data_IF_157959844129
#
_entry.id   IF_157959844129
#
_cell.length_a   1.000
_cell.length_b   1.000
_cell.length_c   1.000
_cell.angle_alpha   90.00
_cell.angle_beta   90.00
_cell.angle_gamma   90.00
#
_symmetry.space_group_name_H-M   'P 1'
#
loop_
_entity.id
_entity.type
_entity.pdbx_description
1 polymer ?
#
# COMPACT_ATOMS: atom_id res chain seq x y z
N UNK A 1 14.27 2.72 4.13
CA UNK A 1 13.68 3.19 4.93
C UNK A 1 12.42 2.44 4.80
N UNK A 2 11.57 2.08 5.64
CA UNK A 2 10.12 2.10 5.69
C UNK A 2 9.46 3.26 5.16
N UNK A 3 9.39 4.40 5.88
CA UNK A 3 8.27 5.78 5.34
C UNK A 3 8.91 6.23 3.91
N UNK A 4 9.94 6.05 3.71
CA UNK A 4 10.34 6.52 1.84
C UNK A 4 9.27 5.58 1.46
N UNK A 5 9.57 4.20 1.27
CA UNK A 5 9.06 3.09 0.97
C UNK A 5 7.51 3.22 1.00
N UNK A 6 6.63 3.60 1.80
CA UNK A 6 5.46 3.71 1.97
C UNK A 6 4.81 4.70 1.33
N UNK A 7 5.50 6.15 1.53
CA UNK A 7 5.11 7.13 0.75
C UNK A 7 5.26 7.39 -0.36
N UNK A 8 5.99 6.18 -1.11
CA UNK A 8 6.19 6.00 -2.89
C UNK A 8 4.90 4.93 -2.67
N UNK A 9 4.85 3.96 -2.50
CA UNK A 9 3.73 3.24 -2.36
C UNK A 9 1.76 3.64 -2.51
N UNK A 10 1.80 4.61 -1.28
CA UNK A 10 0.87 5.64 -1.19
C UNK A 10 0.64 6.48 -2.84
N UNK A 11 1.82 6.95 -2.90
CA UNK A 11 2.17 7.91 -4.21
C UNK A 11 1.83 7.14 -5.75
N UNK A 12 2.24 6.18 -6.02
CA UNK A 12 1.90 5.32 -6.67
C UNK A 12 0.74 4.72 -6.83
N UNK A 13 0.19 4.03 -5.73
CA UNK A 13 -0.89 2.76 -5.48
C UNK A 13 -0.59 1.81 -5.90
N UNK A 14 0.95 1.64 -5.32
CA UNK A 14 1.20 0.43 -6.12
C UNK A 14 1.84 -0.60 -4.42
N UNK A 15 1.33 -1.47 -4.35
CA UNK A 15 2.33 -2.47 -3.02
C UNK A 15 3.66 -2.52 -3.48
N UNK A 16 4.31 -2.09 -2.68
CA UNK A 16 6.14 -2.53 -2.34
C UNK A 16 6.32 -3.82 -1.55
N UNK A 17 6.86 -4.51 -1.41
CA UNK A 17 7.48 -6.14 -0.81
C UNK A 17 8.25 -4.93 0.04
N UNK A 18 9.09 -4.35 0.32
CA UNK A 18 9.79 -4.00 1.19
C UNK A 18 9.79 -3.47 2.63
N UNK A 19 8.75 -2.71 2.43
CA UNK A 19 8.46 -2.09 3.88
C UNK A 19 8.95 -2.93 5.00
N UNK A 20 8.17 -4.04 5.06
CA UNK A 20 8.15 -4.95 6.19
C UNK A 20 9.62 -5.75 6.60
N UNK A 21 10.13 -5.89 5.71
CA UNK A 21 11.83 -6.22 6.03
C UNK A 21 12.61 -5.00 6.56
N UNK A 22 12.18 -3.70 6.66
CA UNK A 22 12.74 -2.70 7.37
C UNK A 22 12.47 -2.13 8.48
N UNK A 23 10.97 -2.76 8.69
CA UNK A 23 10.28 -2.62 10.04
C UNK A 23 10.88 -3.44 10.66
N UNK A 24 10.86 -4.90 10.33
CA UNK A 24 11.28 -6.18 11.26
C UNK A 24 12.75 -5.58 11.53
N UNK A 25 13.75 -5.37 10.67
CA UNK A 25 15.12 -4.98 11.51
C UNK A 25 14.90 -3.73 12.61
N UNK A 26 14.29 -2.78 12.20
CA UNK A 26 14.05 -2.04 13.04
C UNK A 26 13.47 -2.54 14.49
N UNK A 27 12.52 -2.99 14.55
CA UNK A 27 12.03 -3.93 15.97
C UNK A 27 13.12 -4.91 16.33
N UNK A 28 14.27 -5.53 15.69
CA UNK A 28 15.07 -6.50 16.00
C UNK A 28 16.10 -5.34 16.89
N UNK A 29 16.27 -4.62 16.12
CA UNK A 29 17.33 -3.54 16.76
C UNK A 29 16.75 -2.59 18.16
N UNK A 30 15.35 -2.55 17.81
CA UNK A 30 14.94 -1.84 19.11
C UNK A 30 14.96 -2.67 20.75
N UNK A 31 14.91 -4.39 20.39
CA UNK A 31 15.15 -5.55 20.87
C UNK A 31 16.61 -5.65 21.93
N UNK A 32 17.53 -5.53 20.77
CA UNK A 32 18.75 -5.44 21.28
C UNK A 32 18.79 -3.87 21.92
N UNK A 33 18.57 -2.65 22.13
CA UNK A 33 18.28 -1.63 22.71
C UNK A 33 18.19 -1.78 23.75
N UNK A 34 17.08 -2.33 24.07
CA UNK A 34 16.33 -2.43 25.18
C UNK A 34 17.05 -3.78 26.25
N UNK A 35 17.82 -4.39 25.68
CA UNK A 35 18.55 -5.26 26.17
C UNK A 35 19.80 -4.64 26.85
N UNK A 36 20.35 -3.66 26.12
CA UNK A 36 21.20 -2.96 26.27
C UNK A 36 21.41 -2.00 27.25
N UNK A 37 19.97 -1.22 27.35
CA UNK A 37 19.33 0.02 28.21
C UNK A 37 19.55 -0.96 29.83
N UNK A 38 18.71 -2.21 29.71
CA UNK A 38 18.66 -3.13 30.89
C UNK A 38 19.42 -3.91 31.76
N UNK A 39 20.99 -3.81 31.08
CA UNK A 39 22.43 -4.46 31.50
C UNK A 39 23.50 -3.64 31.31
N UNK A 40 23.30 -2.28 30.81
CA UNK A 40 24.55 -1.76 30.78
C UNK A 40 24.09 -0.10 31.60
N UNK A 41 23.61 -0.04 31.40
CA UNK A 41 23.01 1.59 31.94
C UNK A 41 23.27 1.82 33.35
N UNK A 42 22.66 0.63 34.09
CA UNK A 42 22.22 1.14 35.94
C UNK A 42 23.74 0.86 36.63
N UNK A 43 25.17 0.40 35.84
CA UNK A 43 26.02 -0.20 37.08
C UNK A 43 26.86 1.08 37.45
N UNK A 44 27.34 2.14 36.62
CA UNK A 44 28.72 2.75 37.20
C UNK A 44 28.28 4.58 36.64
N UNK A 45 26.71 4.42 36.05
CA UNK A 45 26.49 6.15 35.81
C UNK A 45 25.89 6.90 36.11
N UNK A 46 26.16 8.04 36.66
CA UNK A 46 25.40 9.11 37.54
C UNK A 46 24.41 9.55 36.35
N UNK A 47 22.98 9.10 37.32
CA UNK A 47 21.73 9.14 37.09
C UNK A 47 21.52 10.38 35.77
N UNK A 48 22.00 11.46 36.17
CA UNK A 48 21.88 12.60 35.45
C UNK A 48 22.36 12.50 33.79
N UNK A 49 23.52 11.69 33.62
CA UNK A 49 24.29 11.89 32.68
C UNK A 49 23.38 10.54 31.85
N UNK A 50 22.56 9.49 32.24
CA UNK A 50 21.88 8.46 31.73
C UNK A 50 20.72 9.42 31.27
N UNK A 51 20.06 10.14 31.70
CA UNK A 51 18.56 10.64 31.12
C UNK A 51 18.25 10.52 29.75
N UNK A 52 19.44 11.41 29.26
CA UNK A 52 19.84 11.65 27.81
C UNK A 52 19.56 10.37 27.05
N UNK A 53 20.48 9.59 27.43
CA UNK A 53 20.94 8.56 26.85
C UNK A 53 19.26 7.74 26.39
N UNK A 54 18.89 7.63 27.53
CA UNK A 54 17.39 6.98 27.70
C UNK A 54 16.09 7.82 27.12
N UNK A 55 15.93 8.62 27.28
CA UNK A 55 15.20 9.93 26.27
C UNK A 55 15.55 9.41 24.41
N UNK A 56 16.90 9.24 24.49
CA UNK A 56 16.95 9.29 22.68
C UNK A 56 16.64 7.42 22.96
N UNK A 57 16.54 7.04 23.57
CA UNK A 57 16.20 5.74 23.07
C UNK A 57 14.82 5.30 23.41
N UNK A 58 14.21 6.13 24.22
CA UNK A 58 12.70 5.97 24.08
C UNK A 58 11.53 6.46 22.75
N UNK A 59 12.66 7.73 22.58
CA UNK A 59 12.80 8.51 21.43
C UNK A 59 11.90 7.61 20.24
N UNK A 60 13.47 6.71 20.20
CA UNK A 60 13.88 5.92 18.95
C UNK A 60 13.06 4.95 18.98
N UNK A 61 12.49 4.25 20.22
CA UNK A 61 11.41 3.06 20.18
C UNK A 61 9.83 3.43 19.67
N UNK A 62 9.63 5.25 20.22
CA UNK A 62 8.29 5.65 19.85
C UNK A 62 8.51 5.79 18.29
N UNK A 63 9.58 6.44 17.54
CA UNK A 63 9.45 6.12 16.02
C UNK A 63 9.64 4.68 15.34
N UNK A 64 10.17 4.27 15.63
CA UNK A 64 9.65 2.40 14.94
C UNK A 64 8.40 2.16 15.39
N UNK A 65 7.87 2.56 16.47
CA UNK A 65 6.59 1.70 16.79
C UNK A 65 5.44 2.77 16.11
N UNK A 66 5.70 4.05 15.89
CA UNK A 66 4.60 4.96 14.87
C UNK A 66 4.84 4.53 13.77
N UNK A 67 6.31 3.93 12.80
CA UNK A 67 6.20 3.82 11.46
C UNK A 67 5.74 2.61 11.00
N UNK A 68 5.75 1.39 11.89
CA UNK A 68 5.06 -0.07 11.90
C UNK A 68 3.22 0.63 11.89
N UNK A 69 2.53 1.58 13.10
CA UNK A 69 1.70 1.48 12.65
C UNK A 69 0.97 2.30 11.25
N UNK A 70 1.66 3.25 10.79
CA UNK A 70 2.08 3.72 9.43
C UNK A 70 1.64 2.68 8.37
N UNK A 71 2.49 1.59 8.58
CA UNK A 71 3.08 0.53 7.35
C UNK A 71 1.28 -0.03 7.61
N UNK A 72 0.94 -0.37 8.56
CA UNK A 72 -0.34 -1.46 9.12
C UNK A 72 -1.33 -0.84 8.35
N UNK A 73 -1.62 1.19 8.64
CA UNK A 73 -2.58 1.77 8.29
C UNK A 73 -2.64 1.76 6.91
N UNK A 74 -1.55 2.01 5.80
CA UNK A 74 -1.19 1.95 4.74
C UNK A 74 -1.61 -0.08 3.87
N UNK A 75 -1.23 -0.82 4.40
CA UNK A 75 -1.52 -1.99 4.21
C UNK A 75 -3.46 -1.98 3.78
N UNK A 76 -4.19 -1.68 4.84
CA UNK A 76 -5.51 -1.86 5.03
C UNK A 76 -5.82 -0.36 3.91
N UNK A 77 -5.38 0.31 3.90
CA UNK A 77 -5.45 1.62 2.90
C UNK A 77 -5.60 0.57 1.19
N UNK A 78 -4.07 0.30 1.33
CA UNK A 78 -3.82 -0.82 -0.18
C UNK A 78 -5.34 -1.41 -0.27
N UNK A 79 -5.83 -2.36 0.81
CA UNK A 79 -6.61 -3.31 0.40
C UNK A 79 -8.04 -2.51 -0.10
N UNK A 80 -8.67 -1.36 0.45
CA UNK A 80 -9.88 -0.97 0.37
C UNK A 80 -9.67 -0.57 -0.95
N UNK A 81 -8.67 0.43 -1.71
CA UNK A 81 -8.41 0.92 -2.79
C UNK A 81 -7.68 0.29 -4.02
N UNK A 82 -7.50 -1.29 -3.28
CA UNK A 82 -6.59 -2.44 -4.51
C UNK A 82 -5.25 -1.69 -5.26
N UNK A 83 -4.45 -1.32 -4.43
CA UNK A 83 -2.96 -1.30 -4.94
C UNK A 83 -3.11 -2.60 -5.95
N UNK A 84 -2.36 -1.58 -7.17
CA UNK A 84 -1.33 -2.51 -7.91
C UNK A 84 -0.34 -3.42 -7.50
N UNK A 85 -0.79 -4.79 -7.93
CA UNK A 85 1.28 -5.36 -7.43
C UNK A 85 2.28 -5.05 -8.39
N UNK A 86 3.66 -5.06 -7.86
CA UNK A 86 4.62 -4.69 -9.05
C UNK A 86 4.59 -6.01 -9.51
N UNK A 87 4.81 -7.22 -9.26
CA UNK A 87 4.29 -8.30 -10.47
C UNK A 87 3.62 -8.53 -11.55
N UNK A 88 2.52 -7.48 -11.61
CA UNK A 88 1.62 -7.46 -12.94
C UNK A 88 2.05 -6.59 -13.96
N UNK A 89 3.50 -5.87 -13.77
CA UNK A 89 4.08 -5.34 -14.54
C UNK A 89 4.92 -5.61 -15.98
N UNK A 90 4.61 -6.96 -15.61
CA UNK A 90 5.76 -8.47 -16.91
C UNK A 90 5.18 -8.78 -17.50
N UNK A 91 3.35 -8.73 -17.84
CA UNK A 91 2.95 -9.78 -18.61
C UNK A 91 1.62 -8.58 -19.26
N UNK A 92 2.43 -7.79 -20.09
CA UNK A 92 2.63 -7.50 -21.38
C UNK A 92 3.15 -7.49 -22.52
N UNK A 93 3.65 -8.81 -23.14
CA UNK A 93 4.06 -9.06 -24.59
C UNK A 93 3.34 -10.18 -25.24
N UNK A 94 2.32 -9.78 -26.02
CA UNK A 94 2.06 -10.80 -26.85
C UNK A 94 0.52 -11.82 -26.65
N UNK A 95 -0.53 -11.37 -26.98
CA UNK A 95 -1.91 -12.23 -27.56
C UNK A 95 -1.24 -13.59 -28.11
N UNK A 96 -3.09 -14.60 -28.23
CA UNK A 96 -4.19 -14.37 -27.69
C UNK A 96 -4.62 -15.96 -27.44
N UNK A 97 -5.24 -15.89 -26.81
CA UNK A 97 -5.69 -17.42 -25.95
C UNK A 97 -6.76 -18.06 -27.34
N UNK A 98 -6.40 -19.54 -27.43
CA UNK A 98 -7.05 -20.25 -29.02
C UNK A 98 -8.27 -20.71 -28.21
N UNK A 99 -9.23 -20.48 -29.34
CA UNK A 99 -10.42 -21.40 -30.28
C UNK A 99 -10.75 -22.50 -28.92
N UNK A 100 -12.28 -22.31 -28.35
CA UNK A 100 -13.13 -23.87 -28.51
C UNK A 100 -14.08 -23.83 -29.64
N UNK A 101 -14.42 -24.50 -30.02
CA UNK A 101 -15.05 -24.80 -31.55
C UNK A 101 -16.90 -24.89 -31.35
N UNK A 102 -17.60 -24.52 -31.98
CA UNK A 102 -18.75 -24.75 -32.44
C UNK A 102 -19.13 -24.31 -33.72
N UNK A 103 -20.39 -24.59 -34.15
CA UNK A 103 -19.87 -24.44 -35.97
C UNK A 103 -20.28 -23.36 -36.61
N UNK A 104 -19.77 -23.47 -38.14
CA UNK A 104 -19.92 -22.87 -38.81
C UNK A 104 -21.19 -22.40 -39.31
N UNK A 105 -21.62 -21.32 -39.81
CA UNK A 105 -22.47 -20.61 -40.48
C UNK A 105 -21.90 -19.52 -41.73
N UNK A 106 -21.85 -19.69 -42.80
CA UNK A 106 -20.77 -18.80 -43.74
C UNK A 106 -22.49 -17.91 -44.26
N UNK A 107 -22.05 -16.76 -44.16
CA UNK A 107 -22.69 -15.57 -44.74
C UNK A 107 -21.52 -14.44 -45.55
N UNK A 108 -21.22 -13.87 -46.58
CA UNK A 108 -20.20 -13.07 -47.19
C UNK A 108 -20.11 -11.76 -46.71
N UNK A 109 -19.32 -11.02 -46.70
CA UNK A 109 -19.08 -9.95 -46.34
C UNK A 109 -18.66 -8.75 -47.91
N UNK A 110 -19.43 -7.36 -47.84
CA UNK A 110 -17.94 -6.85 -47.69
C UNK A 110 -18.27 -5.44 -46.64
N UNK A 111 -17.66 -5.10 -45.97
CA UNK A 111 -17.23 -4.01 -44.71
C UNK A 111 -18.02 -2.69 -44.83
N UNK A 112 -18.63 -2.12 -43.86
CA UNK A 112 -17.94 -0.60 -43.37
C UNK A 112 -17.87 -0.36 -42.35
N UNK A 113 -16.36 0.57 -42.83
CA UNK A 113 -16.25 1.69 -41.75
C UNK A 113 -16.29 2.04 -40.42
N UNK A 114 -15.58 1.35 -39.07
CA UNK A 114 -15.60 1.18 -37.61
C UNK A 114 -15.90 2.64 -37.38
N UNK A 115 -16.80 3.57 -37.07
CA UNK A 115 -17.34 4.98 -36.29
C UNK A 115 -16.98 4.45 -34.86
N UNK A 116 -15.86 5.34 -34.30
CA UNK A 116 -15.52 4.73 -32.74
C UNK A 116 -16.66 6.02 -31.87
N UNK A 117 -17.66 4.79 -31.43
CA UNK A 117 -18.82 4.86 -30.78
C UNK A 117 -18.50 5.66 -29.45
N UNK A 118 -18.47 6.92 -29.44
CA UNK A 118 -18.55 7.35 -28.25
C UNK A 118 -19.60 7.13 -27.21
N UNK A 119 -19.20 6.23 -25.85
CA UNK A 119 -20.13 5.60 -24.86
C UNK A 119 -20.31 6.43 -24.09
N UNK A 120 -20.87 7.45 -24.06
CA UNK A 120 -21.65 9.07 -22.74
C UNK A 120 -22.11 8.71 -21.84
N UNK A 121 -21.76 8.30 -20.38
CA UNK A 121 -22.05 8.24 -19.22
C UNK A 121 -23.19 8.71 -18.90
N UNK A 122 -24.42 8.90 -19.04
CA UNK A 122 -25.46 10.18 -18.58
C UNK A 122 -25.45 9.77 -17.15
N UNK A 123 -25.50 10.58 -16.15
CA UNK A 123 -25.41 10.49 -14.24
C UNK A 123 -26.60 10.92 -14.61
N UNK A 124 -28.02 10.43 -14.45
CA UNK A 124 -28.89 11.07 -13.80
C UNK A 124 -29.41 11.73 -12.07
N UNK A 125 -29.39 12.55 -11.95
CA UNK A 125 -29.39 12.69 -10.65
C UNK A 125 -30.45 12.37 -10.15
N UNK A 126 -30.79 11.29 -9.71
CA UNK A 126 -31.49 10.92 -8.57
C UNK A 126 -32.16 11.82 -7.29
N UNK A 127 -32.69 12.64 -7.51
CA UNK A 127 -33.36 13.62 -6.48
C UNK A 127 -34.15 13.16 -5.43
N UNK A 128 -33.52 13.15 -4.65
CA UNK A 128 -33.91 12.66 -2.79
C UNK A 128 -35.44 13.03 -2.67
N UNK A 129 -36.08 12.64 -2.89
CA UNK A 129 -37.97 13.08 -2.77
C UNK A 129 -38.08 12.69 -0.81
N UNK A 130 -37.57 13.29 -0.04
CA UNK A 130 -37.94 13.40 1.40
C UNK A 130 -37.63 14.75 1.54
N UNK A 131 -38.51 15.83 1.52
CA UNK A 131 -38.59 16.73 2.84
C UNK A 131 -40.18 17.39 2.68
N UNK A 132 -40.81 17.22 3.99
CA UNK A 132 -41.89 17.41 4.30
C UNK A 132 -41.92 18.85 4.77
N UNK A 133 -43.35 19.86 4.10
CA UNK A 133 -43.33 21.34 4.71
C UNK A 133 -44.84 21.54 4.47
N UNK A 134 -45.30 20.70 5.81
CA UNK A 134 -45.74 22.12 7.00
C UNK A 134 -47.23 22.58 6.48
#
# INVERSE_FOLDING_TARGET
MALKQLSSSIKSMKRKSSPDTHIANAKAAVKSLNSLLQSSLWKENDLLLVIPAVTVASLLIDIVDCTEEIADSVNVLASIIHFDNLDDDEKDEKSPKEVSQSPTCQCAEPDPKIENSHVVIIVEDSMCDKCNKV
#
